data_IF_217898726642
#
_entry.id   IF_217898726642
#
_cell.length_a   1.000
_cell.length_b   1.000
_cell.length_c   1.000
_cell.angle_alpha   90.00
_cell.angle_beta   90.00
_cell.angle_gamma   90.00
#
_symmetry.space_group_name_H-M   'P 1'
#
loop_
_entity.id
_entity.type
_entity.pdbx_description
1 polymer ?
#
# COMPACT_ATOMS: atom_id res chain seq x y z
N UNK A 1 -12.64 18.98 18.90
CA UNK A 1 -11.32 18.24 19.22
C UNK A 1 -10.72 19.59 20.08
N UNK A 2 -9.69 19.34 20.52
CA UNK A 2 -9.11 20.37 21.61
C UNK A 2 -7.63 20.94 20.48
N UNK A 3 -7.84 22.14 20.11
CA UNK A 3 -7.15 23.15 20.42
C UNK A 3 -5.44 22.21 21.27
N UNK A 4 -4.56 22.50 20.97
CA UNK A 4 -2.69 22.63 21.97
C UNK A 4 -2.54 23.63 21.94
N UNK A 5 -1.35 23.90 22.90
CA UNK A 5 -0.12 25.12 23.12
C UNK A 5 0.71 24.63 22.81
N UNK A 6 1.22 25.25 21.70
CA UNK A 6 2.90 24.54 21.92
C UNK A 6 3.72 25.98 22.05
N UNK A 7 4.17 26.26 23.34
CA UNK A 7 4.97 27.74 24.07
C UNK A 7 3.73 28.66 24.02
N UNK A 8 4.03 29.75 23.15
CA UNK A 8 3.07 30.79 23.05
C UNK A 8 1.75 30.98 22.11
N UNK A 9 2.23 29.63 20.92
CA UNK A 9 1.33 29.24 19.43
C UNK A 9 0.38 28.14 19.97
N UNK A 10 -1.24 28.53 19.70
CA UNK A 10 -1.89 28.19 19.63
C UNK A 10 -2.31 27.20 18.75
N UNK A 11 -1.85 25.75 18.69
CA UNK A 11 -2.18 24.99 17.45
C UNK A 11 -3.52 24.20 17.19
N UNK A 12 -4.40 24.67 15.84
CA UNK A 12 -5.30 24.09 15.68
C UNK A 12 -5.13 22.83 14.67
N UNK A 13 -5.67 21.57 15.58
CA UNK A 13 -5.83 20.30 14.38
C UNK A 13 -7.20 20.59 13.60
N UNK A 14 -6.85 20.33 12.36
CA UNK A 14 -8.17 20.18 11.50
C UNK A 14 -8.67 18.67 11.49
N UNK A 15 -9.28 17.80 11.32
CA UNK A 15 -10.02 16.46 10.33
C UNK A 15 -9.07 16.17 9.24
N UNK A 16 -8.98 15.56 8.51
CA UNK A 16 -8.19 15.40 7.67
C UNK A 16 -10.02 14.82 6.46
N UNK A 17 -10.34 15.56 6.13
CA UNK A 17 -11.77 15.23 4.95
C UNK A 17 -11.04 14.08 3.65
N UNK A 18 -11.56 12.95 4.16
CA UNK A 18 -11.12 11.50 3.37
C UNK A 18 -11.96 11.91 2.52
N UNK A 19 -11.72 11.60 1.20
CA UNK A 19 -11.84 10.98 0.13
C UNK A 19 -13.10 10.10 -0.08
N UNK A 20 -14.02 10.42 -0.15
CA UNK A 20 -15.41 9.60 -0.41
C UNK A 20 -15.10 8.44 -0.44
N UNK A 21 -15.82 7.11 0.13
CA UNK A 21 -16.08 5.76 -0.01
C UNK A 21 -15.04 4.86 -0.35
N UNK A 22 -15.14 3.51 0.44
CA UNK A 22 -14.61 2.42 0.87
C UNK A 22 -14.68 1.76 -0.22
N UNK A 23 -13.72 1.40 -1.24
CA UNK A 23 -13.59 0.64 -2.16
C UNK A 23 -14.34 -1.10 -1.63
N UNK A 24 -14.83 -1.53 -2.32
CA UNK A 24 -15.40 -2.95 -1.59
C UNK A 24 -13.96 -3.82 -2.03
N UNK A 25 -13.32 -4.60 -1.12
CA UNK A 25 -12.38 -5.18 -1.07
C UNK A 25 -12.74 -6.43 -2.27
N UNK A 26 -11.52 -6.11 -3.44
CA UNK A 26 -11.42 -7.35 -4.45
C UNK A 26 -10.14 -8.31 -4.60
N UNK A 27 -10.71 -9.82 -4.73
CA UNK A 27 -9.52 -10.61 -5.17
C UNK A 27 -9.57 -10.46 -6.39
N UNK A 28 -8.75 -10.76 -7.35
CA UNK A 28 -8.36 -11.18 -8.91
C UNK A 28 -7.07 -11.68 -9.15
N UNK A 29 -6.70 -12.62 -9.79
CA UNK A 29 -5.99 -13.05 -10.42
C UNK A 29 -5.50 -12.21 -11.89
N UNK A 30 -4.21 -11.97 -11.60
CA UNK A 30 -3.39 -11.32 -12.62
C UNK A 30 -2.72 -12.28 -13.54
N UNK A 31 -3.17 -12.49 -14.67
CA UNK A 31 -2.49 -13.75 -15.50
C UNK A 31 -0.92 -13.30 -16.11
N UNK A 32 -0.32 -14.55 -16.22
CA UNK A 32 1.50 -13.95 -16.44
C UNK A 32 0.71 -13.12 -18.11
N UNK A 33 2.03 -12.01 -18.46
CA UNK A 33 1.80 -11.75 -19.35
C UNK A 33 0.99 -10.06 -19.17
N UNK A 34 0.24 -10.10 -18.31
CA UNK A 34 -0.73 -9.23 -17.77
C UNK A 34 -0.22 -7.66 -18.21
N UNK A 35 -0.54 -6.46 -19.30
CA UNK A 35 0.30 -5.33 -18.68
C UNK A 35 -1.01 -4.41 -18.21
N UNK A 36 -0.71 -3.66 -17.02
CA UNK A 36 -1.76 -2.62 -16.05
C UNK A 36 -1.77 -1.54 -17.73
N UNK A 37 -1.04 -1.09 -18.08
CA UNK A 37 -0.90 -0.12 -19.30
C UNK A 37 -0.43 -0.63 -20.54
N UNK A 38 -0.99 -0.27 -21.82
CA UNK A 38 0.10 -0.65 -22.91
C UNK A 38 1.56 -0.31 -22.45
N UNK A 39 2.63 -0.65 -22.86
CA UNK A 39 3.85 -0.93 -22.30
C UNK A 39 4.58 -0.61 -21.31
N UNK A 40 3.76 -1.03 -19.94
CA UNK A 40 3.88 -1.51 -18.83
C UNK A 40 4.81 -3.13 -19.34
N UNK A 41 5.75 -3.14 -18.35
CA UNK A 41 6.54 -4.83 -18.00
C UNK A 41 5.19 -5.81 -17.54
N UNK A 42 5.03 -6.39 -18.97
CA UNK A 42 4.40 -7.52 -18.63
C UNK A 42 4.68 -8.20 -17.30
N UNK A 43 3.81 -8.94 -16.80
CA UNK A 43 3.45 -9.47 -15.58
C UNK A 43 4.70 -11.08 -15.88
N UNK A 44 5.37 -11.40 -15.33
CA UNK A 44 6.06 -12.69 -15.77
C UNK A 44 5.76 -13.90 -15.13
N UNK A 45 4.67 -13.71 -14.05
CA UNK A 45 3.52 -15.13 -13.77
C UNK A 45 2.55 -14.74 -13.17
N UNK A 46 1.58 -15.50 -12.88
CA UNK A 46 0.28 -15.58 -12.07
C UNK A 46 0.89 -14.43 -11.47
N UNK A 47 -0.16 -13.58 -11.05
CA UNK A 47 0.09 -12.35 -9.33
C UNK A 47 -1.88 -12.59 -9.01
N UNK A 48 -2.40 -12.76 -7.78
CA UNK A 48 -3.32 -12.57 -7.03
C UNK A 48 -3.04 -11.38 -6.25
N UNK A 49 -3.72 -10.37 -6.50
CA UNK A 49 -4.05 -9.13 -6.27
C UNK A 49 -5.46 -8.89 -5.23
N UNK A 50 -5.34 -8.71 -3.99
CA UNK A 50 -6.18 -8.56 -3.25
C UNK A 50 -6.50 -7.18 -3.21
N UNK A 51 -6.74 -5.84 -3.96
CA UNK A 51 -7.20 -4.52 -4.14
C UNK A 51 -7.91 -4.20 -2.03
N UNK A 52 -7.56 -3.06 -1.81
CA UNK A 52 -8.65 -2.60 -0.48
C UNK A 52 -8.30 -3.55 0.45
N UNK A 53 -7.83 -4.19 0.93
CA UNK A 53 -7.90 -5.18 1.85
C UNK A 53 -7.72 -5.04 3.52
N UNK A 54 -9.03 -4.27 4.43
CA UNK A 54 -8.76 -3.38 5.47
C UNK A 54 -7.71 -4.03 6.37
N UNK A 55 -6.50 -3.32 7.07
CA UNK A 55 -6.13 -3.67 8.34
C UNK A 55 -7.07 -2.70 9.26
N UNK A 56 -7.21 -3.61 10.86
CA UNK A 56 -7.65 -2.78 11.80
C UNK A 56 -6.48 -2.25 12.99
N UNK A 57 -6.45 -0.81 13.07
CA UNK A 57 -5.22 -0.71 14.10
C UNK A 57 -5.82 -0.39 15.42
N UNK A 58 -4.85 -0.26 16.15
CA UNK A 58 -5.18 -0.61 17.99
C UNK A 58 -6.67 0.26 18.17
N UNK A 59 -6.64 1.42 17.64
CA UNK A 59 -7.92 2.51 18.02
C UNK A 59 -8.90 2.31 17.00
N UNK A 60 -9.09 1.20 16.11
CA UNK A 60 -10.83 0.77 15.85
C UNK A 60 -10.54 1.45 14.20
N UNK A 61 -9.92 2.34 13.32
CA UNK A 61 -9.35 3.07 12.73
C UNK A 61 -9.22 1.87 11.62
N UNK A 62 -9.78 1.93 10.65
CA UNK A 62 -9.32 1.01 9.07
C UNK A 62 -8.46 1.77 8.47
N UNK A 63 -7.06 0.95 7.90
CA UNK A 63 -6.41 1.58 6.44
C UNK A 63 -6.41 0.38 5.77
N UNK A 64 -5.73 0.75 4.85
CA UNK A 64 -6.14 0.34 3.59
C UNK A 64 -4.85 -0.09 2.85
N UNK A 65 -4.96 -1.48 1.88
CA UNK A 65 -3.45 -2.00 1.83
C UNK A 65 -3.83 -2.41 0.23
N UNK A 66 -3.32 -2.79 -0.84
CA UNK A 66 -3.16 -3.54 -1.55
C UNK A 66 -2.23 -4.71 -1.59
N UNK A 67 -2.60 -5.94 -1.53
CA UNK A 67 -1.27 -7.13 -1.79
C UNK A 67 -1.45 -7.72 -3.21
N UNK A 68 -0.15 -7.89 -3.37
CA UNK A 68 0.29 -8.51 -4.52
C UNK A 68 1.12 -9.96 -3.92
N UNK A 69 0.43 -10.79 -4.50
CA UNK A 69 1.07 -12.68 -3.99
C UNK A 69 0.84 -13.46 -4.62
N UNK A 70 2.20 -14.25 -4.98
CA UNK A 70 1.78 -15.47 -5.45
C UNK A 70 0.79 -15.88 -5.69
N UNK A 71 0.52 -16.62 -6.84
CA UNK A 71 -0.87 -17.66 -7.08
C UNK A 71 -0.29 -19.27 -6.63
N UNK A 72 -0.69 -19.30 -4.94
CA UNK A 72 0.02 -20.62 -4.51
C UNK A 72 -1.04 -21.72 -3.77
N UNK A 73 -1.36 -22.88 -3.86
CA UNK A 73 -2.39 -23.80 -2.72
C UNK A 73 -2.60 -23.45 -1.46
N UNK A 74 -3.60 -23.33 -0.99
CA UNK A 74 -3.81 -22.87 0.73
C UNK A 74 -2.97 -23.39 1.85
N UNK A 75 -1.65 -24.09 1.09
CA UNK A 75 -1.23 -24.61 2.39
C UNK A 75 0.11 -24.01 1.99
N UNK A 76 0.41 -23.53 1.24
CA UNK A 76 1.46 -22.97 0.94
C UNK A 76 1.19 -21.19 1.13
N UNK A 77 2.27 -20.69 2.38
CA UNK A 77 2.25 -19.51 3.06
C UNK A 77 3.62 -19.02 2.43
N UNK A 78 3.51 -17.70 2.54
CA UNK A 78 4.27 -16.72 1.91
C UNK A 78 4.86 -15.48 2.71
N UNK A 79 5.93 -15.13 2.91
CA UNK A 79 6.62 -13.86 3.18
C UNK A 79 5.73 -12.65 2.46
N UNK A 80 5.81 -11.57 3.59
CA UNK A 80 5.16 -10.32 3.17
C UNK A 80 6.28 -9.16 3.15
N UNK A 81 6.74 -8.46 2.06
CA UNK A 81 7.04 -6.82 2.15
C UNK A 81 6.21 -5.86 2.61
N UNK A 82 6.51 -5.37 3.41
CA UNK A 82 5.30 -4.04 3.55
C UNK A 82 5.97 -2.91 2.78
N UNK A 83 5.35 -2.02 1.97
CA UNK A 83 5.77 -0.87 1.22
C UNK A 83 4.66 -0.12 2.39
N UNK A 84 5.28 1.25 3.23
CA UNK A 84 4.30 1.79 4.05
C UNK A 84 4.35 3.37 3.31
N UNK A 85 3.72 4.08 3.37
CA UNK A 85 3.63 5.58 2.71
C UNK A 85 2.40 6.20 2.60
N UNK A 86 2.19 7.55 2.43
CA UNK A 86 0.91 8.19 2.29
C UNK A 86 1.06 8.28 0.52
N UNK A 87 1.28 8.08 -0.21
CA UNK A 87 1.88 8.25 -1.60
C UNK A 87 0.58 7.62 -2.52
N UNK A 88 0.07 6.89 -1.61
CA UNK A 88 -1.08 5.94 -3.07
C UNK A 88 -0.39 4.95 -3.03
N UNK A 89 -1.21 3.51 -2.65
CA UNK A 89 -0.92 2.29 -3.48
C UNK A 89 -1.31 2.15 -4.72
N UNK A 90 -0.62 0.93 -5.23
CA UNK A 90 -0.84 0.63 -7.05
C UNK A 90 -0.65 1.77 -7.69
N UNK A 91 -0.13 2.62 -7.94
CA UNK A 91 -0.09 3.66 -8.68
C UNK A 91 -1.22 4.70 -8.47
N UNK A 92 -2.20 4.54 -8.18
CA UNK A 92 -3.54 5.02 -7.89
C UNK A 92 -3.51 6.47 -7.37
N UNK A 93 -1.94 6.69 -6.48
CA UNK A 93 -2.07 8.38 -6.28
C UNK A 93 -1.64 9.05 -6.97
N UNK A 94 -1.40 10.47 -6.26
CA UNK A 94 -0.92 11.77 -7.34
C UNK A 94 0.70 11.13 -7.40
N UNK A 95 1.33 10.96 -6.37
CA UNK A 95 2.86 10.89 -6.29
C UNK A 95 2.85 9.30 -7.11
N UNK A 96 3.59 9.24 -8.14
CA UNK A 96 4.05 8.19 -8.62
C UNK A 96 5.02 8.90 -9.65
N UNK A 97 6.21 7.52 -10.10
CA UNK A 97 7.32 8.55 -10.62
C UNK A 97 7.33 8.99 -11.58
N UNK A 98 6.58 8.83 -12.48
CA UNK A 98 6.97 9.74 -13.81
C UNK A 98 5.69 11.25 -13.31
N UNK A 99 5.05 11.31 -12.63
CA UNK A 99 4.77 13.01 -11.96
C UNK A 99 5.26 13.30 -11.27
N UNK A 100 6.41 12.65 -10.15
CA UNK A 100 6.94 13.57 -9.45
C UNK A 100 8.58 13.77 -9.91
N UNK A 101 8.89 12.83 -10.49
CA UNK A 101 10.75 13.00 -11.04
C UNK A 101 10.61 13.34 -12.55
N UNK A 102 11.81 14.38 -12.90
CA UNK A 102 11.85 14.41 -14.14
C UNK A 102 12.23 13.26 -15.02
N UNK A 103 11.73 12.93 -16.23
CA UNK A 103 12.64 12.18 -17.34
C UNK A 103 12.14 10.29 -16.43
N UNK A 104 11.34 10.29 -15.33
CA UNK A 104 10.82 8.97 -14.27
C UNK A 104 12.32 8.30 -13.90
N UNK A 105 13.37 9.26 -13.43
CA UNK A 105 14.60 9.00 -12.85
C UNK A 105 15.01 8.19 -14.20
N UNK A 106 14.83 8.29 -15.38
CA UNK A 106 15.84 7.79 -16.18
C UNK A 106 15.04 6.01 -16.56
N UNK A 107 13.72 5.37 -15.66
CA UNK A 107 13.15 4.74 -15.70
C UNK A 107 12.06 4.06 -17.09
N UNK A 108 12.48 3.74 -17.64
CA UNK A 108 11.30 3.01 -18.59
C UNK A 108 10.39 2.76 -18.21
N UNK A 109 9.16 2.94 -18.83
CA UNK A 109 7.91 2.20 -18.47
C UNK A 109 7.96 0.73 -18.62
N UNK A 110 8.46 0.11 -19.64
CA UNK A 110 9.20 -1.23 -19.55
C UNK A 110 9.50 -1.55 -18.90
N UNK A 111 9.43 -1.31 -18.44
CA UNK A 111 10.93 -1.85 -16.80
C UNK A 111 9.95 -1.93 -15.51
N UNK A 112 8.82 -1.02 -15.67
CA UNK A 112 8.22 -1.29 -14.67
C UNK A 112 6.40 -1.69 -14.82
N UNK A 113 5.77 -2.36 -13.93
CA UNK A 113 4.72 -3.62 -14.24
C UNK A 113 3.64 -2.15 -13.97
N UNK A 114 4.15 -1.05 -13.06
CA UNK A 114 2.64 0.04 -13.10
C UNK A 114 1.61 -0.23 -11.68
N UNK A 115 2.52 -1.80 -10.83
CA UNK A 115 1.63 -1.77 -9.82
C UNK A 115 2.12 -1.25 -7.77
N UNK A 116 3.43 -0.66 -8.71
CA UNK A 116 5.01 -0.37 -7.89
C UNK A 116 4.14 0.95 -7.16
N UNK A 117 3.94 1.30 -5.75
CA UNK A 117 3.96 2.55 -5.32
C UNK A 117 4.66 3.62 -5.43
N UNK A 118 5.43 4.74 -5.05
CA UNK A 118 6.28 5.72 -4.89
C UNK A 118 6.96 5.21 -4.23
N UNK A 119 8.18 4.90 -4.22
CA UNK A 119 9.56 4.18 -3.21
C UNK A 119 8.94 2.63 -3.10
N UNK A 120 8.26 2.27 -3.45
CA UNK A 120 7.61 0.90 -3.67
C UNK A 120 8.70 -0.08 -4.67
N UNK A 121 8.46 -1.61 -4.34
CA UNK A 121 8.80 -2.65 -4.57
C UNK A 121 7.76 -3.16 -5.91
N UNK A 122 7.89 -3.13 -7.01
CA UNK A 122 6.94 -3.54 -8.24
C UNK A 122 7.03 -4.90 -8.20
N UNK A 123 5.58 -5.39 -8.07
CA UNK A 123 5.37 -6.40 -7.42
C UNK A 123 5.55 -7.38 -8.95
N UNK A 124 5.82 -6.98 -10.28
CA UNK A 124 6.39 -8.26 -11.25
C UNK A 124 7.91 -8.51 -11.05
N UNK A 125 8.64 -7.99 -9.84
CA UNK A 125 10.00 -8.30 -9.77
C UNK A 125 10.01 -9.46 -8.20
N UNK A 126 9.02 -9.03 -7.40
CA UNK A 126 9.12 -9.79 -6.38
C UNK A 126 8.42 -10.87 -6.20
N UNK A 127 6.74 -10.50 -6.64
CA UNK A 127 6.10 -11.68 -6.23
C UNK A 127 6.51 -13.37 -6.97
N UNK A 128 7.21 -13.12 -8.79
CA UNK A 128 7.87 -14.52 -8.69
C UNK A 128 9.22 -14.97 -8.26
N UNK A 129 9.58 -14.19 -6.93
CA UNK A 129 10.66 -14.23 -6.04
C UNK A 129 10.26 -14.92 -4.92
N UNK A 130 8.97 -15.27 -4.82
CA UNK A 130 7.88 -15.87 -3.46
C UNK A 130 7.86 -15.05 -2.33
N UNK A 131 7.70 -13.31 -2.46
CA UNK A 131 6.95 -12.71 -1.83
C UNK A 131 6.01 -12.25 -1.95
N UNK A 132 5.12 -11.92 -1.01
CA UNK A 132 4.04 -10.79 -1.03
C UNK A 132 4.74 -9.39 -1.04
N UNK A 133 4.01 -8.65 -1.60
CA UNK A 133 4.28 -7.15 -1.80
C UNK A 133 2.89 -6.34 -1.17
N UNK A 134 2.82 -5.72 -0.16
CA UNK A 134 2.02 -4.92 0.67
C UNK A 134 1.91 -3.79 0.64
N UNK A 135 1.50 -3.09 -0.48
CA UNK A 135 1.09 -1.38 -0.65
C UNK A 135 0.20 -0.61 0.57
N UNK A 136 0.57 -0.38 1.33
CA UNK A 136 -0.49 0.14 2.13
C UNK A 136 -0.02 1.88 2.62
N UNK A 137 -1.57 2.24 2.12
CA UNK A 137 -2.02 3.70 2.47
C UNK A 137 -1.91 3.67 3.86
N UNK A 138 -1.08 4.56 4.42
CA UNK A 138 -0.73 5.00 5.66
C UNK A 138 -2.25 6.05 6.51
N UNK A 139 -2.30 5.65 7.34
CA UNK A 139 -3.99 6.71 8.37
C UNK A 139 -3.84 7.90 7.77
N UNK A 140 -4.88 8.28 7.09
CA UNK A 140 -5.48 9.89 6.77
C UNK A 140 -4.85 9.94 5.66
N UNK A 141 -4.79 9.02 4.76
CA UNK A 141 -3.96 9.10 3.13
C UNK A 141 -4.94 8.24 2.51
N UNK A 142 -5.34 8.96 1.16
CA UNK A 142 -5.71 7.90 0.34
C UNK A 142 -7.37 7.73 0.75
N UNK A 143 -7.70 6.53 0.58
CA UNK A 143 -8.84 5.64 1.40
C UNK A 143 -8.52 5.35 2.85
N UNK A 144 -7.70 5.71 3.41
CA UNK A 144 -7.37 5.09 4.54
C UNK A 144 -7.95 6.46 5.58
N UNK A 145 -9.02 5.85 7.11
CA UNK A 145 -9.44 6.29 7.77
C UNK A 145 -8.66 7.12 8.85
N UNK A 146 -9.53 8.20 9.51
CA UNK A 146 -8.24 9.24 10.24
C UNK A 146 -7.58 10.17 9.66
N UNK A 147 -6.86 10.42 10.64
CA UNK A 147 -6.23 11.77 10.61
C UNK A 147 -4.25 11.16 10.44
N UNK A 148 -3.61 12.05 9.39
CA UNK A 148 -2.57 11.64 8.77
C UNK A 148 -1.40 12.33 10.39
N UNK A 149 -0.64 11.25 10.54
CA UNK A 149 0.24 11.45 11.52
C UNK A 149 2.00 11.55 11.04
N UNK A 150 2.10 11.78 9.89
CA UNK A 150 3.41 11.34 9.37
C UNK A 150 4.63 11.57 9.86
N UNK A 151 5.44 11.11 9.71
CA UNK A 151 6.65 11.27 10.87
C UNK A 151 6.88 11.03 12.57
N UNK A 152 6.23 10.43 13.35
CA UNK A 152 6.74 10.34 14.92
C UNK A 152 5.89 8.88 15.16
N UNK A 153 6.04 8.63 16.20
CA UNK A 153 6.08 7.84 17.05
C UNK A 153 4.43 7.03 17.20
N UNK A 154 3.46 7.77 16.66
CA UNK A 154 2.22 7.35 16.69
C UNK A 154 2.10 6.87 14.92
N UNK A 155 2.76 6.87 14.07
CA UNK A 155 2.92 6.48 12.82
C UNK A 155 3.28 4.92 13.03
N UNK A 156 5.03 4.70 13.90
CA UNK A 156 5.62 3.99 14.19
C UNK A 156 4.48 2.84 14.41
N UNK A 157 3.75 2.60 15.57
CA UNK A 157 2.61 2.30 16.06
C UNK A 157 1.44 2.03 15.41
N UNK A 158 1.41 2.43 14.33
CA UNK A 158 0.13 2.14 13.29
C UNK A 158 1.09 1.10 12.43
N UNK A 159 1.99 1.51 11.99
CA UNK A 159 2.90 0.47 11.16
C UNK A 159 3.33 -0.98 11.89
N UNK A 160 3.26 -0.75 13.06
CA UNK A 160 3.57 -1.78 13.99
C UNK A 160 1.71 -2.90 13.67
N UNK A 161 0.95 -2.13 14.24
CA UNK A 161 -0.53 -2.98 14.01
C UNK A 161 -0.46 -3.39 12.84
N UNK A 162 -0.53 -2.29 11.07
CA UNK A 162 -0.07 -3.30 10.36
C UNK A 162 0.32 -4.38 10.12
N UNK A 163 1.11 -4.96 10.47
CA UNK A 163 2.17 -5.53 10.52
C UNK A 163 1.51 -6.78 11.16
N UNK A 164 1.18 -6.46 12.42
CA UNK A 164 0.43 -7.86 13.25
C UNK A 164 -1.01 -8.29 12.60
N UNK A 165 -1.66 -7.21 11.87
CA UNK A 165 -2.69 -7.56 10.96
C UNK A 165 -2.56 -8.59 9.76
N UNK A 166 -1.37 -7.73 8.89
CA UNK A 166 -1.00 -8.64 7.67
C UNK A 166 -0.49 -10.44 8.06
N UNK A 167 0.19 -9.84 9.48
CA UNK A 167 0.59 -11.37 9.62
C UNK A 167 -0.31 -12.82 10.14
N UNK A 168 -1.82 -11.99 10.47
CA UNK A 168 -2.50 -13.04 10.78
C UNK A 168 -3.67 -13.46 9.15
N UNK A 169 -3.33 -12.86 8.47
CA UNK A 169 -4.16 -13.37 6.73
C UNK A 169 -3.62 -15.17 6.57
N UNK A 170 -4.18 -15.32 5.90
CA UNK A 170 -4.21 -16.83 5.57
C UNK A 170 -3.16 -17.37 4.87
N UNK A 171 -2.88 -16.31 4.30
CA UNK A 171 -1.48 -16.68 2.94
C UNK A 171 -0.23 -16.00 3.65
N UNK A 172 -0.46 -15.28 4.55
CA UNK A 172 1.03 -14.69 5.08
C UNK A 172 1.27 -16.00 6.44
N UNK A 173 2.98 -16.07 5.98
CA UNK A 173 3.52 -16.96 6.64
C UNK A 173 4.11 -16.34 8.03
N UNK A 174 3.81 -15.40 8.34
CA UNK A 174 4.06 -14.77 9.65
C UNK A 174 5.89 -13.83 9.53
N UNK A 175 6.15 -13.33 8.21
CA UNK A 175 7.56 -13.43 8.25
C UNK A 175 7.22 -11.91 7.03
#
# INVERSE_FOLDING_TARGET
MSAFNIDSSKVLLRDVVAPQHPLAAQALILPTGHQKRPGSRPLPSNIVLERDQALTLRDGIKIFADIYRPETDQNTKVPAIVMWSPYGKSSTGLIVLSTVLPFQAGILDSQLSGYESFEGLDPAEWVPRGYAIVNVDARGSNHSEGNMRWFGSAEGRDGHDAIEEIAKLDWCNGK
#
